data_IF_838761645904
#
_entry.id   IF_838761645904
#
_cell.length_a   1.000
_cell.length_b   1.000
_cell.length_c   1.000
_cell.angle_alpha   90.00
_cell.angle_beta   90.00
_cell.angle_gamma   90.00
#
_symmetry.space_group_name_H-M   'P 1'
#
loop_
_entity.id
_entity.type
_entity.pdbx_description
1 polymer ?
#
# COMPACT_ATOMS: atom_id res chain seq x y z
N UNK A 1 -12.80 -20.51 -19.29
CA UNK A 1 -12.92 -19.89 -18.17
C UNK A 1 -12.91 -18.94 -17.68
N UNK A 2 -13.68 -17.57 -17.28
CA UNK A 2 -13.07 -16.08 -16.78
C UNK A 2 -13.59 -15.97 -15.14
N UNK A 3 -12.02 -16.54 -14.39
CA UNK A 3 -12.40 -16.44 -13.72
C UNK A 3 -11.75 -14.74 -13.29
N UNK A 4 -12.87 -14.37 -12.37
CA UNK A 4 -13.15 -13.26 -11.73
C UNK A 4 -12.29 -12.77 -10.56
N UNK A 5 -11.75 -12.54 -10.35
CA UNK A 5 -10.50 -12.03 -9.79
C UNK A 5 -10.67 -10.40 -8.79
N UNK A 6 -11.10 -10.68 -7.72
CA UNK A 6 -11.86 -9.32 -6.95
C UNK A 6 -10.94 -8.38 -6.12
N UNK A 7 -10.24 -8.86 -5.35
CA UNK A 7 -9.29 -8.97 -4.28
C UNK A 7 -7.92 -8.35 -4.65
N UNK A 8 -7.11 -7.25 -4.39
CA UNK A 8 -6.42 -6.22 -4.84
C UNK A 8 -5.03 -7.85 -4.31
N UNK A 9 -4.88 -8.54 -2.82
CA UNK A 9 -4.09 -9.63 -3.17
C UNK A 9 -4.09 -10.86 -3.37
N UNK A 10 -5.49 -11.23 -3.86
CA UNK A 10 -5.41 -12.16 -4.75
C UNK A 10 -4.79 -12.04 -6.63
N UNK A 11 -4.92 -10.41 -6.98
CA UNK A 11 -3.96 -10.16 -8.29
C UNK A 11 -2.89 -10.22 -7.87
N UNK A 12 -2.02 -9.55 -6.83
CA UNK A 12 -0.50 -9.61 -6.92
C UNK A 12 -0.41 -11.21 -6.68
N UNK A 13 -1.05 -12.13 -6.14
CA UNK A 13 -0.96 -13.53 -5.95
C UNK A 13 -0.95 -14.56 -6.99
N UNK A 14 -1.77 -13.84 -8.00
CA UNK A 14 -1.84 -14.68 -9.39
C UNK A 14 -0.62 -13.83 -10.16
N UNK A 15 -0.68 -12.81 -10.46
CA UNK A 15 0.82 -12.12 -10.55
C UNK A 15 2.11 -12.81 -10.87
N UNK A 16 2.06 -13.07 -9.62
CA UNK A 16 3.60 -14.13 -8.92
C UNK A 16 3.32 -15.00 -9.72
N UNK A 17 2.28 -15.89 -9.76
CA UNK A 17 2.03 -17.41 -9.81
C UNK A 17 2.04 -17.28 -11.74
N UNK A 18 1.66 -16.73 -12.15
CA UNK A 18 2.28 -16.32 -13.85
C UNK A 18 3.26 -15.72 -13.93
N UNK A 19 4.20 -15.29 -13.25
CA UNK A 19 5.55 -14.66 -13.47
C UNK A 19 6.37 -15.82 -14.01
N UNK A 20 6.87 -15.68 -15.07
CA UNK A 20 8.15 -16.40 -15.86
C UNK A 20 9.20 -16.14 -15.33
N UNK A 21 9.43 -15.15 -14.44
CA UNK A 21 10.66 -14.68 -13.95
C UNK A 21 11.45 -15.50 -12.91
N UNK A 22 11.54 -17.03 -12.87
CA UNK A 22 12.22 -17.60 -12.20
C UNK A 22 12.13 -17.34 -10.38
N UNK A 23 12.66 -17.18 -9.89
CA UNK A 23 12.64 -17.00 -8.12
C UNK A 23 11.58 -16.27 -7.87
N UNK A 24 10.82 -14.89 -8.53
CA UNK A 24 10.46 -13.81 -7.78
C UNK A 24 9.33 -14.36 -7.21
N UNK A 25 8.43 -15.37 -7.09
CA UNK A 25 7.48 -15.72 -5.75
C UNK A 25 8.61 -15.95 -4.76
N UNK A 26 9.34 -16.71 -4.67
CA UNK A 26 10.11 -16.66 -3.33
C UNK A 26 10.68 -15.23 -2.71
N UNK A 27 11.25 -14.17 -3.86
CA UNK A 27 12.08 -12.86 -3.06
C UNK A 27 10.43 -12.45 -2.74
N UNK A 28 9.33 -12.00 -3.28
CA UNK A 28 8.57 -11.24 -2.66
C UNK A 28 7.50 -11.94 -1.74
N UNK A 29 7.56 -13.05 -1.80
CA UNK A 29 6.87 -14.16 -0.79
C UNK A 29 7.51 -15.23 -0.61
N UNK A 30 8.10 -14.82 0.27
CA UNK A 30 9.09 -16.02 1.25
C UNK A 30 8.03 -16.57 1.74
N UNK A 31 8.32 -18.14 1.91
CA UNK A 31 7.93 -18.97 2.43
C UNK A 31 7.80 -18.57 4.22
N UNK A 32 9.20 -19.17 4.67
CA UNK A 32 9.49 -18.95 5.72
C UNK A 32 8.70 -17.57 6.95
N UNK A 33 8.19 -16.64 6.12
CA UNK A 33 7.85 -15.49 6.50
C UNK A 33 5.77 -14.99 5.84
N UNK A 34 5.31 -16.40 5.30
CA UNK A 34 4.40 -16.04 5.08
C UNK A 34 3.13 -15.69 5.94
N UNK A 35 2.76 -16.29 7.25
CA UNK A 35 2.12 -16.35 8.36
C UNK A 35 2.40 -14.76 8.45
N UNK A 36 3.47 -14.53 8.71
CA UNK A 36 3.62 -13.15 9.42
C UNK A 36 2.97 -11.74 8.20
N UNK A 37 3.26 -12.57 7.07
CA UNK A 37 3.21 -11.62 5.71
C UNK A 37 1.43 -11.19 5.28
N UNK A 38 0.97 -12.21 6.01
CA UNK A 38 -0.53 -12.64 6.00
C UNK A 38 -1.05 -11.52 6.97
N UNK A 39 -0.06 -11.51 7.83
CA UNK A 39 -0.92 -10.82 9.51
C UNK A 39 -0.86 -9.54 9.08
N UNK A 40 0.24 -8.66 8.54
CA UNK A 40 0.41 -7.55 8.33
C UNK A 40 -0.29 -7.09 7.52
N UNK A 41 -0.87 -7.70 6.20
CA UNK A 41 -1.55 -7.19 5.25
C UNK A 41 -3.11 -7.50 5.52
N UNK A 42 -3.41 -8.27 6.46
CA UNK A 42 -5.08 -8.27 7.06
C UNK A 42 -4.99 -7.25 7.84
N UNK A 43 -4.02 -6.97 8.75
CA UNK A 43 -4.38 -5.91 9.82
C UNK A 43 -4.46 -4.37 8.87
N UNK A 44 -3.61 -4.08 7.63
CA UNK A 44 -3.71 -3.32 7.13
C UNK A 44 -5.14 -3.08 6.66
N UNK A 45 -5.76 -4.47 5.71
CA UNK A 45 -6.92 -4.20 5.33
C UNK A 45 -8.55 -4.05 5.70
N UNK A 46 -7.96 -4.86 7.14
CA UNK A 46 -9.32 -4.98 7.96
C UNK A 46 -9.07 -3.84 8.77
N UNK A 47 -8.28 -3.04 9.40
CA UNK A 47 -7.85 -2.12 10.72
C UNK A 47 -7.04 -1.02 10.33
N UNK A 48 -6.28 -0.66 9.86
CA UNK A 48 -5.66 0.52 9.45
C UNK A 48 -6.44 1.17 8.07
N UNK A 49 -7.09 0.55 7.01
CA UNK A 49 -7.73 0.90 5.83
C UNK A 49 -9.08 1.80 6.59
N UNK A 50 -9.79 1.25 7.50
CA UNK A 50 -11.14 1.10 7.55
C UNK A 50 -11.11 2.61 8.71
N UNK A 51 -10.06 2.97 8.96
CA UNK A 51 -9.57 4.26 9.86
C UNK A 51 -9.13 5.11 8.91
N UNK A 52 -8.32 5.09 8.04
CA UNK A 52 -7.91 5.53 6.54
C UNK A 52 -8.97 6.29 6.16
N UNK A 53 -9.88 5.40 5.89
CA UNK A 53 -10.90 6.14 4.74
C UNK A 53 -11.85 7.25 5.90
N UNK A 54 -11.51 6.82 6.91
CA UNK A 54 -12.92 7.60 8.08
C UNK A 54 -12.45 8.98 8.21
N UNK A 55 -10.96 9.11 8.54
CA UNK A 55 -10.42 9.95 8.64
C UNK A 55 -10.07 10.88 7.09
N UNK A 56 -9.62 10.54 6.19
CA UNK A 56 -9.59 11.33 4.58
C UNK A 56 -10.72 11.84 4.20
N UNK A 57 -12.06 10.64 4.43
CA UNK A 57 -13.34 11.37 4.52
C UNK A 57 -14.46 11.30 5.32
N UNK A 58 -14.07 11.96 5.96
CA UNK A 58 -14.86 12.34 7.64
C UNK A 58 -16.11 12.96 7.45
N UNK A 59 -16.22 13.51 6.07
CA UNK A 59 -17.95 14.32 5.15
C UNK A 59 -18.55 12.96 5.00
N UNK A 60 -18.05 12.36 4.72
CA UNK A 60 -19.07 11.28 3.99
C UNK A 60 -19.58 10.28 4.80
N UNK A 61 -19.28 10.05 6.33
CA UNK A 61 -19.59 9.01 6.96
C UNK A 61 -19.91 9.94 8.09
N UNK A 62 -21.53 9.87 8.57
CA UNK A 62 -22.55 11.22 9.74
C UNK A 62 -22.27 11.66 10.95
N UNK A 63 -21.47 9.97 11.44
CA UNK A 63 -21.19 9.61 13.00
C UNK A 63 -19.67 9.28 12.92
N UNK A 64 -18.70 9.88 12.32
CA UNK A 64 -17.36 10.18 12.12
C UNK A 64 -16.86 10.56 12.74
N UNK A 65 -15.67 10.19 14.11
CA UNK A 65 -15.18 11.23 15.00
C UNK A 65 -13.76 11.23 14.33
N UNK A 66 -13.60 12.03 13.49
CA UNK A 66 -12.45 12.34 12.61
C UNK A 66 -10.86 12.11 13.50
N UNK A 67 -11.12 12.82 14.94
CA UNK A 67 -9.91 12.73 15.66
C UNK A 67 -9.84 10.92 16.16
N UNK A 68 -11.17 10.66 16.40
CA UNK A 68 -10.75 9.20 16.70
C UNK A 68 -10.24 8.27 16.17
N UNK A 69 -10.24 8.55 14.61
CA UNK A 69 -10.16 7.47 13.16
C UNK A 69 -8.39 7.90 12.94
N UNK A 70 -7.99 9.30 13.00
CA UNK A 70 -6.69 9.68 12.59
C UNK A 70 -5.53 9.04 14.32
N UNK A 71 -6.13 8.96 15.24
CA UNK A 71 -5.73 8.78 16.53
C UNK A 71 -5.56 7.46 16.31
N UNK A 72 -6.16 6.39 15.88
CA UNK A 72 -6.37 4.97 15.82
C UNK A 72 -5.44 4.51 14.64
N UNK A 73 -5.28 5.59 13.20
CA UNK A 73 -4.60 5.14 12.24
C UNK A 73 -3.15 5.28 12.59
N UNK A 74 -2.64 6.11 13.63
CA UNK A 74 -1.13 6.70 14.15
C UNK A 74 -0.86 5.82 15.06
N UNK A 75 -1.59 5.05 15.57
CA UNK A 75 -1.01 3.34 16.47
C UNK A 75 -0.46 2.54 15.36
N UNK A 76 -0.86 2.42 14.13
CA UNK A 76 -0.65 1.36 13.19
C UNK A 76 0.87 1.71 12.75
N UNK A 77 1.02 3.49 12.04
CA UNK A 77 2.08 4.15 11.78
C UNK A 77 3.15 3.77 12.80
N UNK A 78 2.99 4.20 14.23
CA UNK A 78 3.85 3.93 15.24
C UNK A 78 4.48 2.26 15.09
N UNK A 79 3.68 1.55 15.23
CA UNK A 79 3.90 0.18 15.25
C UNK A 79 5.07 -0.22 14.12
N UNK A 80 4.63 0.30 12.51
CA UNK A 80 4.99 0.17 11.43
C UNK A 80 6.85 0.75 11.57
N UNK A 81 6.49 1.55 12.02
CA UNK A 81 7.98 2.50 11.86
C UNK A 81 8.71 1.51 12.76
N UNK A 82 8.19 1.11 13.79
CA UNK A 82 9.46 0.32 14.79
C UNK A 82 9.68 -0.86 13.61
N UNK A 83 8.90 -1.71 13.55
CA UNK A 83 9.00 -3.04 12.70
C UNK A 83 10.33 -2.12 11.44
N UNK A 84 9.95 -1.09 10.60
CA UNK A 84 10.61 -0.06 9.81
C UNK A 84 12.34 -0.04 10.35
N UNK A 85 12.55 0.44 11.91
CA UNK A 85 13.26 0.93 12.66
C UNK A 85 14.76 -0.84 12.84
N UNK A 86 14.58 -1.86 12.98
CA UNK A 86 15.43 -2.79 12.20
C UNK A 86 15.63 -3.34 11.29
N UNK A 87 14.63 -2.94 9.98
CA UNK A 87 15.13 -3.38 8.92
C UNK A 87 14.60 -1.91 8.00
N UNK A 88 15.59 -2.48 6.29
CA UNK A 88 14.87 -1.86 5.40
C UNK A 88 13.28 -1.94 4.73
N UNK A 89 12.63 -2.96 4.51
CA UNK A 89 11.54 -3.56 4.18
C UNK A 89 11.12 -4.07 5.64
N UNK A 90 9.45 -4.08 5.70
CA UNK A 90 8.73 -5.13 6.22
C UNK A 90 9.28 -6.45 7.16
N UNK A 91 10.07 -7.32 6.64
CA UNK A 91 10.53 -8.30 6.30
C UNK A 91 11.64 -8.63 6.16
N UNK A 92 13.23 -7.79 6.12
CA UNK A 92 14.26 -7.62 5.64
C UNK A 92 14.49 -6.53 4.61
N UNK A 93 15.72 -7.11 4.33
CA UNK A 93 16.75 -5.78 2.93
C UNK A 93 15.84 -5.98 1.89
N UNK A 94 14.88 -6.88 1.18
CA UNK A 94 14.21 -6.45 0.32
C UNK A 94 12.60 -6.47 0.40
N UNK A 95 11.80 -5.84 -0.37
CA UNK A 95 10.43 -5.81 -0.33
C UNK A 95 9.89 -7.27 -0.35
N UNK A 96 8.83 -7.16 0.25
CA UNK A 96 7.79 -8.62 0.44
C UNK A 96 6.53 -7.66 -0.47
N UNK A 97 5.42 -8.86 -0.87
CA UNK A 97 3.97 -8.74 -1.22
C UNK A 97 3.47 -7.31 0.02
N UNK A 98 4.08 -7.59 1.29
CA UNK A 98 3.19 -7.01 2.65
C UNK A 98 4.00 -5.49 2.52
N UNK A 99 5.46 -5.29 1.67
CA UNK A 99 5.36 -3.93 1.65
C UNK A 99 4.91 -3.16 0.42
N UNK A 100 4.77 -3.69 -1.02
CA UNK A 100 3.52 -3.53 -1.64
C UNK A 100 2.20 -3.19 -1.69
N UNK A 101 1.62 -4.13 -0.92
CA UNK A 101 0.33 -3.82 -0.09
C UNK A 101 -0.23 -2.92 0.59
N UNK A 102 0.89 -2.66 1.46
CA UNK A 102 0.51 -1.51 2.52
C UNK A 102 1.08 -0.03 2.00
N UNK A 103 2.21 -0.05 0.98
CA UNK A 103 2.53 1.50 1.28
C UNK A 103 1.80 2.70 0.85
N UNK A 104 0.55 2.33 -0.18
CA UNK A 104 -0.23 3.10 -0.85
C UNK A 104 -1.19 3.49 -0.21
N UNK A 105 -1.60 2.35 1.27
CA UNK A 105 -2.25 3.28 1.88
C UNK A 105 -1.84 4.00 3.33
N UNK A 106 -0.57 3.90 3.80
CA UNK A 106 0.40 4.68 4.07
C UNK A 106 0.81 5.87 3.39
N UNK A 107 0.84 5.82 2.43
CA UNK A 107 0.81 7.42 1.91
C UNK A 107 -0.05 8.37 1.17
N UNK A 108 -1.48 7.26 1.38
CA UNK A 108 -2.41 8.03 1.39
C UNK A 108 -2.74 8.80 2.47
N UNK A 109 -2.48 8.23 3.72
CA UNK A 109 -2.74 8.47 4.79
C UNK A 109 -1.86 9.74 5.08
N UNK A 110 -0.42 9.65 4.77
CA UNK A 110 0.28 10.76 5.03
C UNK A 110 -0.05 12.44 3.94
N UNK A 111 -0.59 11.76 2.79
CA UNK A 111 -0.83 12.68 1.87
C UNK A 111 -2.47 13.82 2.82
N UNK A 112 -3.44 12.68 3.33
CA UNK A 112 -4.22 13.16 4.21
C UNK A 112 -3.85 14.20 5.23
N UNK A 113 -3.08 13.78 6.36
CA UNK A 113 -2.23 14.41 7.43
C UNK A 113 -1.43 15.39 6.93
N UNK A 114 -1.21 15.95 5.57
CA UNK A 114 0.03 16.59 5.05
C UNK A 114 -1.67 17.70 4.55
N UNK A 115 -2.64 17.51 4.24
CA UNK A 115 -3.41 18.75 3.69
C UNK A 115 -4.30 19.13 5.15
N UNK A 116 -4.39 18.40 5.96
CA UNK A 116 -4.89 18.92 7.56
C UNK A 116 -3.80 19.48 8.62
N UNK A 117 -2.20 19.67 7.89
CA UNK A 117 -1.02 20.15 8.61
C UNK A 117 -0.56 19.36 9.56
N UNK A 118 -1.06 18.28 9.53
CA UNK A 118 -0.72 16.96 10.65
C UNK A 118 0.73 16.61 10.37
N UNK A 119 1.92 17.10 9.95
CA UNK A 119 3.04 16.24 9.35
C UNK A 119 4.32 15.45 10.68
N UNK A 120 3.82 15.73 11.64
CA UNK A 120 4.70 15.28 12.58
C UNK A 120 4.86 14.15 13.17
N UNK A 121 4.36 13.16 12.12
CA UNK A 121 3.30 12.02 13.05
C UNK A 121 4.11 10.54 12.10
N UNK A 122 4.95 10.86 11.08
CA UNK A 122 5.80 10.18 10.46
C UNK A 122 7.29 10.55 10.90
N UNK A 123 7.64 9.46 12.00
CA UNK A 123 9.21 8.90 12.13
C UNK A 123 9.99 8.78 10.80
N UNK A 124 11.71 8.99 11.10
CA UNK A 124 12.57 8.33 10.15
C UNK A 124 12.11 7.29 9.31
N UNK A 125 11.82 6.19 10.27
CA UNK A 125 11.84 4.86 9.54
C UNK A 125 10.96 4.53 8.41
N UNK A 126 9.70 4.73 8.75
CA UNK A 126 8.27 4.59 7.95
C UNK A 126 8.51 6.05 6.89
N UNK A 127 9.05 7.10 7.23
CA UNK A 127 9.42 7.93 6.09
C UNK A 127 10.34 7.17 4.78
N UNK A 128 11.28 7.15 5.25
CA UNK A 128 12.47 6.67 4.35
C UNK A 128 11.58 5.01 4.06
N UNK A 129 11.50 4.23 4.25
CA UNK A 129 10.50 3.66 3.82
C UNK A 129 9.15 3.89 2.17
N UNK A 130 8.91 4.65 2.77
CA UNK A 130 7.68 5.34 1.86
C UNK A 130 8.37 5.85 0.55
N UNK A 131 9.39 7.09 1.06
CA UNK A 131 10.24 7.31 0.01
C UNK A 131 11.03 6.36 -0.93
N UNK A 132 11.62 5.55 -0.62
CA UNK A 132 12.09 4.38 -1.54
C UNK A 132 10.89 4.27 -2.47
N UNK A 133 9.99 3.62 -2.12
CA UNK A 133 8.67 3.52 -3.43
C UNK A 133 8.69 4.72 -4.48
N UNK A 134 8.50 5.85 -3.79
CA UNK A 134 8.44 6.97 -4.80
C UNK A 134 9.21 7.54 -5.57
N UNK A 135 10.63 7.58 -5.05
CA UNK A 135 11.75 7.28 -5.90
C UNK A 135 12.00 6.49 -7.02
N UNK A 136 11.32 5.08 -6.72
CA UNK A 136 11.30 4.65 -8.17
C UNK A 136 10.69 4.74 -9.31
N UNK A 137 11.81 4.31 -10.05
CA UNK A 137 11.34 4.52 -11.57
C UNK A 137 9.74 3.81 -11.81
N UNK A 138 9.45 2.62 -10.90
CA UNK A 138 8.21 1.86 -11.57
C UNK A 138 6.98 2.74 -10.88
N UNK A 139 6.84 3.47 -9.77
CA UNK A 139 6.33 4.26 -9.55
C UNK A 139 5.86 5.56 -10.22
N UNK A 140 6.83 5.79 -10.98
CA UNK A 140 6.51 6.92 -12.15
C UNK A 140 6.01 6.61 -13.11
N UNK A 141 6.03 5.09 -13.46
CA UNK A 141 5.17 4.87 -14.53
C UNK A 141 3.79 4.43 -13.89
N UNK A 142 3.63 3.89 -12.87
CA UNK A 142 2.21 3.81 -12.47
C UNK A 142 1.36 4.64 -11.85
N UNK A 143 1.94 5.11 -12.05
CA UNK A 143 1.49 7.35 -11.33
C UNK A 143 0.87 8.09 -12.80
N UNK A 144 1.62 7.56 -14.17
CA UNK A 144 1.04 8.10 -15.34
C UNK A 144 -0.79 7.87 -15.28
N UNK A 145 -1.31 9.01 -15.53
CA UNK A 145 -2.80 9.58 -15.73
C UNK A 145 -2.80 9.32 -17.16
N UNK A 146 -3.45 8.10 -17.13
CA UNK A 146 -4.39 7.98 -18.57
C UNK A 146 -5.43 8.29 -19.01
N UNK A 147 -6.01 8.94 -19.66
CA UNK A 147 -6.84 9.80 -20.60
C UNK A 147 -8.36 8.44 -19.78
N UNK A 148 -9.47 9.49 -19.63
CA UNK A 148 -10.83 8.43 -18.70
C UNK A 148 -10.76 7.78 -20.32
N UNK A 149 -11.21 6.15 -20.20
CA UNK A 149 -11.93 5.45 -21.08
C UNK A 149 -13.51 5.80 -21.58
N UNK A 150 -13.36 6.50 -23.23
CA UNK A 150 -15.13 6.41 -23.52
C UNK A 150 -15.13 5.66 -24.23
N UNK A 151 -16.41 5.18 -24.65
CA UNK A 151 -16.63 4.41 -25.87
C UNK A 151 -15.95 5.01 -27.57
N UNK A 152 -15.41 4.10 -27.82
CA UNK A 152 -14.67 4.46 -29.33
C UNK A 152 -13.22 5.40 -29.08
N UNK A 153 -12.84 5.53 -27.85
CA UNK A 153 -11.62 6.59 -27.78
C UNK A 153 -10.32 5.77 -28.21
N UNK A 154 -9.53 6.22 -28.35
CA UNK A 154 -8.11 5.31 -28.77
C UNK A 154 -7.74 4.25 -27.75
N UNK A 155 -7.23 3.11 -28.19
CA UNK A 155 -6.57 1.90 -27.32
C UNK A 155 -5.39 2.77 -26.32
N UNK A 156 -5.71 2.39 -24.95
CA UNK A 156 -4.27 2.66 -24.05
C UNK A 156 -3.82 1.27 -23.77
N UNK A 157 -2.59 1.82 -23.96
CA UNK A 157 -1.51 0.26 -23.23
C UNK A 157 -1.07 0.69 -22.11
N UNK A 158 -0.71 -0.28 -20.95
CA UNK A 158 -0.27 -0.27 -20.10
C UNK A 158 1.51 -1.11 -19.92
N UNK A 159 2.47 -0.59 -19.50
CA UNK A 159 2.60 0.56 -19.26
C UNK A 159 2.55 1.70 -20.96
N UNK A 160 2.52 2.67 -20.22
CA UNK A 160 3.00 3.74 -21.61
C UNK A 160 4.32 3.47 -22.11
N UNK A 161 4.42 3.25 -23.01
CA UNK A 161 6.00 3.33 -24.00
C UNK A 161 6.69 4.53 -23.85
#
# INVERSE_FOLDING_TARGET
>A
DSEVIEESLEIILWALSESKRGNIKLIYFPENKKEDIFEIINENDNEFKYHLDRFKYATRYKDSDEEFHFTNAIKFIKRWNELLAENKYFFGDSPTIADWSIWPFVRQFRIACESQKRTNYFESSIKNWLDSFEKNREFKSLMYKYELWEPYSRKSYFPSN
#
